data_IF_149087686669
#
_entry.id   IF_149087686669
#
_cell.length_a   1.000
_cell.length_b   1.000
_cell.length_c   1.000
_cell.angle_alpha   90.00
_cell.angle_beta   90.00
_cell.angle_gamma   90.00
#
_symmetry.space_group_name_H-M   'P 1'
#
loop_
_entity.id
_entity.type
_entity.pdbx_description
1 polymer ?
#
# COMPACT_ATOMS: atom_id res chain seq x y z
N UNK A 1 -6.17 6.64 -0.49
CA UNK A 1 -5.41 7.22 -1.59
C UNK A 1 -4.47 6.17 -2.02
N UNK A 2 -4.34 6.10 -3.69
CA UNK A 2 -3.95 5.19 -4.71
C UNK A 2 -2.06 5.43 -4.54
N UNK A 3 -1.71 4.17 -5.13
CA UNK A 3 -0.35 3.85 -5.75
C UNK A 3 -0.17 5.21 -6.39
N UNK A 4 1.28 5.62 -6.43
CA UNK A 4 2.19 6.49 -7.69
C UNK A 4 2.26 5.67 -8.87
N UNK A 5 2.40 5.79 -9.95
CA UNK A 5 3.14 5.02 -11.03
C UNK A 5 4.85 5.16 -10.58
N UNK A 6 5.19 4.06 -11.12
CA UNK A 6 6.26 3.93 -11.48
C UNK A 6 7.50 3.58 -12.86
N UNK A 7 8.20 3.87 -13.12
CA UNK A 7 9.21 3.18 -13.87
C UNK A 7 8.40 2.07 -14.49
N UNK A 8 8.43 2.07 -15.94
CA UNK A 8 9.07 3.10 -17.10
C UNK A 8 7.32 3.96 -17.28
N UNK A 9 6.38 3.99 -16.48
CA UNK A 9 5.13 4.89 -17.35
C UNK A 9 6.09 6.23 -17.10
N UNK A 10 5.12 6.74 -18.69
CA UNK A 10 5.57 8.50 -18.74
C UNK A 10 5.23 9.04 -18.33
N UNK A 11 4.28 8.94 -16.96
CA UNK A 11 4.00 10.12 -15.95
C UNK A 11 4.19 9.68 -14.59
N UNK A 12 5.32 8.94 -14.63
CA UNK A 12 6.33 8.83 -13.35
C UNK A 12 7.14 9.71 -12.86
N UNK A 13 6.81 10.24 -11.58
CA UNK A 13 7.79 11.36 -10.80
C UNK A 13 7.53 11.09 -9.67
N UNK A 14 8.86 11.02 -9.26
CA UNK A 14 9.37 10.79 -7.41
C UNK A 14 8.12 11.58 -6.73
N UNK A 15 8.06 12.95 -7.01
CA UNK A 15 7.08 13.52 -6.20
C UNK A 15 5.53 13.01 -5.99
N UNK A 16 5.50 12.41 -7.50
CA UNK A 16 3.86 12.31 -7.33
C UNK A 16 2.96 11.49 -6.20
N UNK A 17 3.65 10.57 -5.48
CA UNK A 17 3.22 10.02 -4.24
C UNK A 17 3.06 11.17 -3.01
N UNK A 18 4.35 11.60 -2.95
CA UNK A 18 3.95 13.56 -2.19
C UNK A 18 3.21 14.07 -2.26
N UNK A 19 2.32 14.41 -3.48
CA UNK A 19 1.47 15.12 -4.19
C UNK A 19 0.09 14.39 -3.53
N UNK A 20 0.00 12.99 -4.11
CA UNK A 20 -0.75 12.13 -4.23
C UNK A 20 -1.52 12.11 -2.85
N UNK A 21 -0.56 11.40 -1.79
CA UNK A 21 -0.65 12.25 -0.03
C UNK A 21 -1.07 13.32 0.16
N UNK A 22 -0.72 14.35 -0.06
CA UNK A 22 -1.55 15.35 0.18
C UNK A 22 -2.86 15.51 -0.03
N UNK A 23 -3.29 16.00 -0.92
CA UNK A 23 -4.25 15.85 -1.96
C UNK A 23 -5.11 15.06 -0.90
N UNK A 24 -4.89 13.56 -0.85
CA UNK A 24 -6.07 12.72 -0.21
C UNK A 24 -6.43 13.31 1.15
N UNK A 25 -5.22 13.34 2.10
CA UNK A 25 -5.43 13.49 2.87
C UNK A 25 -6.11 14.63 3.33
N UNK A 26 -5.74 16.25 3.08
CA UNK A 26 -6.19 17.26 2.28
C UNK A 26 -7.93 17.25 2.44
N UNK A 27 -8.54 16.72 1.56
CA UNK A 27 -9.55 16.51 1.18
C UNK A 27 -10.58 15.51 1.97
N UNK A 28 -9.96 14.13 2.09
CA UNK A 28 -10.08 13.55 3.47
C UNK A 28 -10.72 13.93 4.73
N UNK A 29 -9.42 14.71 5.28
CA UNK A 29 -10.06 15.91 6.49
C UNK A 29 -11.29 17.25 6.37
N UNK A 30 -11.05 17.49 5.38
CA UNK A 30 -12.15 18.36 5.48
C UNK A 30 -13.88 18.00 5.21
N UNK A 31 -13.37 16.62 4.49
CA UNK A 31 -15.01 15.97 4.12
C UNK A 31 -15.24 15.58 5.18
N UNK A 32 -14.20 14.58 5.89
CA UNK A 32 -14.74 13.94 7.05
C UNK A 32 -14.55 12.58 6.24
N UNK A 33 -13.63 12.39 5.33
CA UNK A 33 -13.40 11.15 5.04
C UNK A 33 -12.52 10.14 5.43
N UNK A 34 -12.66 8.99 5.26
CA UNK A 34 -11.70 7.92 5.91
C UNK A 34 -10.21 7.66 4.80
N UNK A 35 -9.07 8.18 5.34
CA UNK A 35 -8.46 7.50 3.80
C UNK A 35 -7.55 6.31 4.19
N UNK A 36 -7.60 5.61 3.48
CA UNK A 36 -6.76 4.29 3.43
C UNK A 36 -5.47 4.30 2.47
N UNK A 37 -4.20 4.06 3.42
CA UNK A 37 -3.11 4.99 3.11
C UNK A 37 -2.58 3.80 1.80
N UNK A 38 -2.95 3.16 0.94
CA UNK A 38 -2.19 2.30 -0.21
C UNK A 38 -0.93 2.35 -0.65
N UNK A 39 -0.99 4.15 -1.26
CA UNK A 39 0.20 4.39 -1.89
C UNK A 39 1.39 4.86 -0.99
N UNK A 40 1.07 4.69 0.33
CA UNK A 40 2.40 5.02 1.24
C UNK A 40 3.05 2.89 1.42
N UNK A 41 2.13 2.31 1.50
CA UNK A 41 1.95 1.22 1.62
C UNK A 41 2.79 0.47 0.74
N UNK A 42 3.03 0.85 -0.48
CA UNK A 42 3.68 0.57 -1.68
C UNK A 42 4.75 0.67 -1.65
N UNK A 43 4.93 2.34 -1.52
CA UNK A 43 6.18 3.10 -1.30
C UNK A 43 7.12 2.06 -0.03
N UNK A 44 6.70 2.06 0.77
CA UNK A 44 6.88 1.30 2.27
C UNK A 44 7.24 -0.26 1.69
N UNK A 45 6.62 -0.60 1.02
CA UNK A 45 7.32 -1.92 0.58
C UNK A 45 8.38 -1.81 -0.71
N UNK A 46 8.47 -1.03 -1.35
CA UNK A 46 9.12 -1.20 -2.17
C UNK A 46 10.79 -0.48 -1.69
N UNK A 47 10.64 0.26 -0.54
CA UNK A 47 11.97 0.22 0.31
C UNK A 47 12.38 -0.92 1.13
N UNK A 48 11.79 -1.41 1.76
CA UNK A 48 11.77 -2.55 2.29
C UNK A 48 12.48 -3.88 1.03
N UNK A 49 11.33 -3.71 0.07
CA UNK A 49 12.04 -5.35 -0.97
C UNK A 49 12.16 -4.54 -2.37
N UNK A 50 13.44 -3.83 -2.42
CA UNK A 50 13.73 -3.19 -3.78
C UNK A 50 13.85 -3.92 -4.83
N UNK A 51 13.64 -5.25 -4.79
CA UNK A 51 14.05 -6.63 -5.41
C UNK A 51 12.43 -6.83 -6.12
N UNK A 52 11.04 -6.93 -5.41
CA UNK A 52 10.32 -7.49 -5.84
C UNK A 52 9.64 -6.26 -6.97
N UNK A 53 8.47 -6.86 -7.59
CA UNK A 53 7.47 -5.72 -8.11
C UNK A 53 6.15 -5.75 -7.94
N UNK A 54 5.70 -4.61 -7.05
CA UNK A 54 4.38 -4.57 -6.84
C UNK A 54 3.40 -3.88 -7.63
N UNK A 55 4.02 -3.62 -8.54
CA UNK A 55 3.66 -3.18 -10.20
C UNK A 55 3.90 -4.02 -11.38
N UNK A 56 3.07 -3.99 -11.99
CA UNK A 56 2.85 -4.88 -13.27
C UNK A 56 3.76 -3.94 -14.52
N UNK A 57 4.37 -4.44 -15.55
CA UNK A 57 5.62 -4.27 -16.60
C UNK A 57 5.44 -2.63 -17.36
N UNK A 58 3.69 -2.71 -17.12
CA UNK A 58 3.40 -1.12 -17.00
C UNK A 58 3.58 -0.09 -16.53
N UNK A 59 4.04 -0.31 -14.99
CA UNK A 59 4.50 0.58 -14.24
C UNK A 59 3.06 1.52 -13.85
N UNK A 60 1.55 0.91 -13.62
CA UNK A 60 0.44 1.62 -13.35
C UNK A 60 -0.21 0.73 -12.48
N UNK A 61 -0.04 -0.83 -13.33
CA UNK A 61 -1.07 -1.47 -12.14
C UNK A 61 -0.38 -2.54 -11.13
N UNK A 62 -1.34 -2.85 -9.98
CA UNK A 62 -0.45 -3.91 -9.49
C UNK A 62 -0.33 -4.71 -9.74
N UNK A 63 1.11 -5.62 -9.26
CA UNK A 63 0.76 -7.37 -9.32
C UNK A 63 -0.16 -7.79 -8.45
N UNK A 64 0.19 -9.01 -8.32
CA UNK A 64 -0.33 -9.44 -7.41
C UNK A 64 0.41 -9.39 -5.83
N UNK A 65 1.53 -9.47 -5.78
CA UNK A 65 1.75 -8.63 -4.55
C UNK A 65 1.50 -7.08 -4.55
N UNK A 66 1.46 -6.60 -5.34
CA UNK A 66 0.82 -5.19 -4.73
C UNK A 66 -0.70 -4.96 -4.48
N UNK A 67 -1.90 -6.29 -5.02
CA UNK A 67 -2.78 -6.18 -5.07
C UNK A 67 -3.05 -6.44 -3.52
N UNK A 68 -2.14 -8.08 -3.03
CA UNK A 68 -2.71 -8.65 -1.79
C UNK A 68 -2.30 -7.41 -0.78
N UNK A 69 -0.82 -6.82 -0.94
CA UNK A 69 -0.89 -5.43 -0.04
C UNK A 69 -1.72 -4.46 -0.14
N UNK A 70 -2.49 -4.47 -0.89
CA UNK A 70 -3.33 -3.26 -1.12
C UNK A 70 -4.59 -3.68 -0.58
N UNK A 71 -4.77 -5.17 -0.41
CA UNK A 71 -5.98 -6.04 0.45
C UNK A 71 -5.67 -5.60 1.69
N UNK A 72 -4.07 -6.03 1.94
CA UNK A 72 -4.50 -5.92 3.45
C UNK A 72 -4.40 -4.54 4.25
N UNK A 73 -4.05 -3.61 3.20
CA UNK A 73 -3.80 -2.17 4.08
C UNK A 73 -5.06 -1.39 4.24
N UNK A 74 -6.03 -2.22 3.23
CA UNK A 74 -7.45 -2.19 3.16
C UNK A 74 -8.06 -2.38 3.95
N UNK A 75 -8.08 -3.85 4.56
CA UNK A 75 -8.63 -4.66 5.68
C UNK A 75 -7.97 -3.81 7.52
N UNK A 76 -6.93 -3.61 7.13
CA UNK A 76 -6.28 -2.90 8.51
C UNK A 76 -7.13 -1.68 8.66
N UNK A 77 -7.24 -0.93 7.61
CA UNK A 77 -7.80 0.64 8.20
C UNK A 77 -9.45 0.81 8.28
N UNK A 78 -9.89 -0.69 7.68
CA UNK A 78 -11.74 -0.56 7.54
C UNK A 78 -12.16 -0.98 8.71
N UNK A 79 -11.17 -2.30 9.51
CA UNK A 79 -11.13 -3.26 10.70
C UNK A 79 -10.78 -2.75 11.53
N UNK A 80 -10.28 -1.90 11.83
CA UNK A 80 -9.09 -1.50 12.72
C UNK A 80 -8.63 -2.54 13.01
N UNK A 81 -8.00 -4.10 12.58
CA UNK A 81 -7.58 -5.16 12.75
C UNK A 81 -6.11 -5.26 11.67
N UNK A 82 -5.08 -5.90 12.95
CA UNK A 82 -3.82 -6.44 12.03
C UNK A 82 -3.83 -7.40 11.39
N UNK A 83 -3.57 -7.33 9.66
CA UNK A 83 -4.25 -8.12 8.85
C UNK A 83 -2.93 -9.19 9.17
N UNK A 84 -1.57 -9.22 10.18
CA UNK A 84 -0.62 -10.19 10.49
C UNK A 84 -1.43 -11.22 11.19
N UNK A 85 -0.71 -12.11 10.49
CA UNK A 85 -1.10 -14.11 11.01
C UNK A 85 -2.51 -14.43 10.33
N UNK A 86 -3.31 -13.39 9.22
CA UNK A 86 -4.24 -13.91 8.18
C UNK A 86 -3.59 -14.84 7.53
N UNK A 87 -4.71 -16.23 7.34
CA UNK A 87 -4.07 -17.06 6.61
C UNK A 87 -4.24 -17.53 5.05
N UNK A 88 -4.84 -16.54 4.86
CA UNK A 88 -5.25 -16.25 3.40
C UNK A 88 -3.73 -15.60 2.59
N UNK A 89 -3.02 -16.29 1.66
CA UNK A 89 -2.19 -15.93 0.77
C UNK A 89 -1.96 -15.87 -0.35
N UNK A 90 -3.52 -15.51 -0.97
CA UNK A 90 -3.80 -14.72 -2.04
C UNK A 90 -4.05 -16.45 -3.01
N UNK A 91 -5.04 -17.21 -2.77
CA UNK A 91 -4.71 -19.25 -2.75
C UNK A 91 -3.35 -20.11 -3.45
N UNK A 92 -2.90 -19.24 -2.17
CA UNK A 92 -1.30 -19.90 -1.96
C UNK A 92 -0.35 -19.97 -3.07
N UNK A 93 -0.38 -18.98 -3.76
CA UNK A 93 0.06 -17.79 -4.81
C UNK A 93 1.07 -17.26 -3.81
N UNK A 94 1.06 -16.96 -3.00
CA UNK A 94 2.28 -16.21 -2.09
C UNK A 94 3.17 -17.00 -0.77
N UNK A 95 4.13 -17.27 -0.95
CA UNK A 95 4.89 -17.73 0.04
C UNK A 95 4.44 -17.33 1.21
N UNK A 96 4.28 -18.17 2.38
CA UNK A 96 3.84 -17.69 3.90
C UNK A 96 4.68 -16.38 4.56
N UNK A 97 6.06 -17.01 4.67
CA UNK A 97 7.09 -15.50 4.90
C UNK A 97 6.96 -14.56 4.18
N UNK A 98 6.89 -14.42 2.99
CA UNK A 98 6.70 -13.20 2.24
C UNK A 98 5.04 -12.54 2.50
N UNK A 99 4.08 -13.24 2.46
CA UNK A 99 2.98 -12.84 2.45
C UNK A 99 2.77 -11.63 4.22
N UNK A 100 3.15 -12.96 4.88
CA UNK A 100 3.53 -11.93 6.92
C UNK A 100 4.20 -10.81 6.39
N UNK A 101 5.16 -10.63 5.62
CA UNK A 101 6.15 -9.72 5.53
C UNK A 101 5.54 -8.23 4.75
N UNK A 102 4.34 -8.72 3.97
CA UNK A 102 3.52 -7.84 3.11
C UNK A 102 2.53 -7.38 4.45
N UNK A 103 1.72 -8.06 4.92
CA UNK A 103 1.21 -7.70 6.51
C UNK A 103 1.35 -6.78 7.36
N UNK A 104 2.94 -7.31 7.29
CA UNK A 104 3.48 -6.29 8.33
C UNK A 104 3.65 -4.77 8.04
N UNK A 105 4.05 -4.41 6.45
CA UNK A 105 4.24 -3.48 5.47
C UNK A 105 2.71 -2.48 5.99
N UNK A 106 1.80 -3.21 5.46
CA UNK A 106 0.23 -3.08 5.94
C UNK A 106 0.13 -2.62 7.04
N UNK A 107 0.18 -3.18 7.96
CA UNK A 107 0.24 -3.03 9.75
C UNK A 107 1.06 -1.96 9.95
N UNK A 108 2.29 -1.48 9.93
CA UNK A 108 3.14 -0.42 10.08
C UNK A 108 2.93 0.78 9.60
N UNK A 109 2.13 0.82 8.43
CA UNK A 109 1.50 2.11 7.44
C UNK A 109 0.47 2.48 8.08
N UNK A 110 -0.34 1.82 8.58
CA UNK A 110 -1.86 2.09 9.12
C UNK A 110 -1.75 2.28 10.07
N UNK A 111 -0.86 1.93 11.15
CA UNK A 111 -0.37 2.39 12.33
C UNK A 111 0.27 3.66 12.19
N UNK A 112 1.54 3.85 11.63
CA UNK A 112 2.21 5.10 11.23
C UNK A 112 1.11 6.41 10.61
N UNK A 113 -0.02 5.98 9.80
CA UNK A 113 -0.69 6.83 9.36
C UNK A 113 -1.40 7.67 9.99
N UNK A 114 -2.42 6.79 11.44
CA UNK A 114 -3.64 7.57 12.04
C UNK A 114 -3.04 7.35 13.56
N UNK A 115 -1.97 7.66 13.58
CA UNK A 115 -0.96 7.63 14.75
C UNK A 115 -0.06 9.69 14.51
N UNK A 116 -0.27 10.15 13.02
CA UNK A 116 0.34 11.46 12.78
C UNK A 116 -0.46 12.31 13.31
N UNK A 117 -0.25 13.19 14.37
CA UNK A 117 -0.94 14.31 15.30
C UNK A 117 -0.83 15.56 14.28
#
# INVERSE_FOLDING_TARGET
MTHAYVKPHRQFKPENIVATEAMYVDVGNEIGALVIPVGLAFEEAYRRFPDLKFHNRDGTHPSLLGTYLAACTTFATLYGRSPVGNAYRAEGLIEEGLATQLQQVAQDVVTQFFQRN
#
